data_IF_989444725038
#
_entry.id   IF_989444725038
#
_cell.length_a   1.000
_cell.length_b   1.000
_cell.length_c   1.000
_cell.angle_alpha   90.00
_cell.angle_beta   90.00
_cell.angle_gamma   90.00
#
_symmetry.space_group_name_H-M   'P 1'
#
loop_
_entity.id
_entity.type
_entity.pdbx_description
1 polymer ?
#
# COMPACT_ATOMS: atom_id res chain seq x y z
N UNK A 1 16.08 23.87 9.75
CA UNK A 1 15.99 22.68 9.21
C UNK A 1 14.77 21.86 9.03
N UNK A 2 13.43 22.11 9.20
CA UNK A 2 11.85 22.23 9.20
C UNK A 2 11.54 21.28 7.69
N UNK A 3 11.73 21.55 7.12
CA UNK A 3 10.97 20.53 5.40
C UNK A 3 11.26 19.37 5.22
N UNK A 4 12.47 18.53 5.62
CA UNK A 4 12.51 17.47 5.92
C UNK A 4 11.63 16.22 6.11
N UNK A 5 10.77 16.74 7.20
CA UNK A 5 10.11 15.93 8.16
C UNK A 5 8.25 16.04 7.41
N UNK A 6 8.03 16.49 6.75
CA UNK A 6 6.84 16.88 6.15
C UNK A 6 6.75 15.78 4.92
N UNK A 7 7.38 15.70 4.30
CA UNK A 7 8.00 14.38 3.03
C UNK A 7 7.62 12.29 4.07
N UNK A 8 8.70 12.54 5.10
CA UNK A 8 8.27 11.33 5.53
C UNK A 8 7.04 10.74 6.27
N UNK A 9 6.53 11.75 6.83
CA UNK A 9 4.51 11.25 6.72
C UNK A 9 4.07 11.40 5.93
N UNK A 10 4.03 12.37 4.84
CA UNK A 10 3.24 11.96 3.96
C UNK A 10 3.58 10.78 2.70
N UNK A 11 4.75 9.93 2.03
CA UNK A 11 4.99 9.10 1.81
C UNK A 11 3.99 7.61 3.12
N UNK A 12 4.38 7.94 3.80
CA UNK A 12 3.57 6.84 4.86
C UNK A 12 2.20 6.54 4.61
N UNK A 13 1.89 7.87 5.28
CA UNK A 13 0.14 7.78 4.54
C UNK A 13 -0.07 7.45 3.84
N UNK A 14 0.34 7.99 2.45
CA UNK A 14 0.42 7.74 0.89
C UNK A 14 0.13 6.17 0.57
N UNK A 15 0.73 5.29 1.30
CA UNK A 15 1.14 3.79 1.30
C UNK A 15 -0.36 3.63 2.04
N UNK A 16 -0.28 3.97 3.13
CA UNK A 16 -1.60 3.19 4.04
C UNK A 16 -2.60 3.55 3.20
N UNK A 17 -3.11 4.72 2.96
CA UNK A 17 -3.93 5.10 2.12
C UNK A 17 -4.03 4.49 0.75
N UNK A 18 -3.09 3.91 0.20
CA UNK A 18 -3.00 3.00 -1.08
C UNK A 18 -4.04 1.86 -0.97
N UNK A 19 -3.03 0.99 0.30
CA UNK A 19 -3.42 -0.09 1.07
C UNK A 19 -4.75 -0.32 1.14
N UNK A 20 -5.43 0.32 1.74
CA UNK A 20 -7.05 1.03 1.67
C UNK A 20 -7.62 0.42 0.70
N UNK A 21 -7.80 1.40 -0.34
CA UNK A 21 -8.11 1.76 -2.05
C UNK A 21 -8.01 0.16 -2.52
N UNK A 22 -6.95 0.10 -2.77
CA UNK A 22 -6.59 -1.48 -3.27
C UNK A 22 -7.12 -2.45 -2.41
N UNK A 23 -7.59 -2.83 -1.13
CA UNK A 23 -7.98 -3.49 -0.26
C UNK A 23 -9.70 -3.53 -0.78
N UNK A 24 -9.94 -2.05 -0.92
CA UNK A 24 -11.16 -1.93 -1.00
C UNK A 24 -11.86 -2.43 -2.51
N UNK A 25 -10.44 -2.26 -3.22
CA UNK A 25 -11.29 -2.68 -4.89
C UNK A 25 -10.84 -4.32 -4.81
N UNK A 26 -10.21 -4.71 -4.06
CA UNK A 26 -10.27 -6.35 -3.84
C UNK A 26 -11.45 -6.78 -3.61
N UNK A 27 -11.60 -6.28 -2.71
CA UNK A 27 -13.23 -6.74 -1.94
C UNK A 27 -14.13 -6.73 -2.63
N UNK A 28 -14.28 -5.74 -3.05
CA UNK A 28 -16.13 -5.06 -4.29
C UNK A 28 -15.74 -6.30 -4.92
N UNK A 29 -14.67 -6.35 -5.80
CA UNK A 29 -14.45 -6.97 -7.07
C UNK A 29 -14.36 -8.79 -7.08
N UNK A 30 -14.69 -8.69 -5.90
CA UNK A 30 -14.33 -9.96 -5.36
C UNK A 30 -12.88 -11.30 -6.25
N UNK A 31 -12.14 -10.42 -5.80
CA UNK A 31 -10.73 -11.44 -6.58
C UNK A 31 -10.56 -12.36 -5.51
N UNK A 32 -10.73 -13.68 -6.49
CA UNK A 32 -10.01 -14.41 -5.32
C UNK A 32 -8.45 -15.21 -5.33
N UNK A 33 -8.23 -15.40 -4.30
CA UNK A 33 -6.90 -15.34 -4.22
C UNK A 33 -5.53 -15.06 -4.92
N UNK A 34 -4.98 -15.88 -5.76
CA UNK A 34 -3.59 -15.27 -6.38
C UNK A 34 -3.68 -14.38 -7.23
N UNK A 35 -5.04 -13.61 -7.84
CA UNK A 35 -5.37 -12.56 -8.46
C UNK A 35 -5.07 -11.44 -7.64
N UNK A 36 -5.80 -11.72 -6.50
CA UNK A 36 -5.66 -10.46 -5.12
C UNK A 36 -4.45 -10.11 -4.98
N UNK A 37 -3.77 -11.21 -4.52
CA UNK A 37 -2.52 -11.44 -3.97
C UNK A 37 -1.30 -10.69 -4.95
N UNK A 38 -1.63 -11.35 -6.66
CA UNK A 38 -0.79 -10.07 -7.44
C UNK A 38 -0.92 -8.53 -7.30
N UNK A 39 -1.95 -8.43 -7.24
CA UNK A 39 -2.65 -6.60 -7.35
C UNK A 39 -2.12 -6.36 -5.91
N UNK A 40 -2.26 -6.77 -5.04
CA UNK A 40 -1.49 -6.14 -3.57
C UNK A 40 -0.08 -6.15 -3.46
N UNK A 41 0.34 -7.40 -3.89
CA UNK A 41 2.22 -7.51 -3.76
C UNK A 41 2.61 -6.04 -5.73
N UNK A 42 2.14 -6.44 -6.26
CA UNK A 42 2.30 -5.49 -7.68
C UNK A 42 1.95 -4.29 -7.63
N UNK A 43 1.30 -3.45 -6.89
CA UNK A 43 0.90 -2.36 -6.41
C UNK A 43 2.12 -1.92 -5.69
N UNK A 44 2.45 -2.69 -4.65
CA UNK A 44 3.06 -2.07 -3.46
C UNK A 44 4.66 -2.12 -4.16
N UNK A 45 4.70 -3.44 -4.90
CA UNK A 45 6.41 -2.96 -5.92
C UNK A 45 6.47 -2.15 -6.85
N UNK A 46 5.77 -1.70 -7.58
CA UNK A 46 5.42 -0.61 -8.20
C UNK A 46 5.69 0.90 -7.67
N UNK A 47 5.15 0.99 -6.39
CA UNK A 47 5.10 1.85 -5.49
C UNK A 47 6.73 2.35 -4.63
N UNK A 48 7.52 1.01 -4.45
CA UNK A 48 8.82 1.04 -4.42
C UNK A 48 9.52 1.25 -5.52
N UNK A 49 9.72 0.68 -6.84
CA UNK A 49 10.10 1.67 -7.58
C UNK A 49 10.18 2.52 -8.12
N UNK A 50 8.51 3.31 -8.22
CA UNK A 50 8.49 4.54 -8.44
C UNK A 50 9.32 5.59 -6.70
N UNK A 51 9.06 5.06 -5.84
CA UNK A 51 9.73 6.02 -4.56
C UNK A 51 11.69 6.03 -4.81
N UNK A 52 11.88 4.76 -5.18
CA UNK A 52 13.21 4.70 -5.61
C UNK A 52 13.64 5.39 -6.45
N UNK A 53 13.21 5.45 -7.81
CA UNK A 53 13.60 6.02 -8.95
C UNK A 53 13.21 8.06 -8.74
N UNK A 54 12.36 7.96 -7.39
CA UNK A 54 12.64 9.20 -7.06
C UNK A 54 13.74 9.48 -6.03
N UNK A 55 14.11 8.94 -5.98
CA UNK A 55 15.75 8.90 -4.93
C UNK A 55 15.14 8.93 -3.66
N UNK A 56 14.22 8.32 -2.78
CA UNK A 56 13.69 8.24 -1.46
C UNK A 56 14.97 7.30 -0.99
N UNK A 57 15.48 7.38 0.01
CA UNK A 57 16.12 6.49 0.36
C UNK A 57 15.64 5.33 1.24
N UNK A 58 16.50 4.21 1.27
CA UNK A 58 16.44 3.04 1.26
C UNK A 58 15.39 2.60 2.19
N UNK A 59 15.98 3.31 3.25
CA UNK A 59 14.86 2.91 4.78
C UNK A 59 13.80 3.45 5.30
N UNK A 60 13.37 4.33 4.09
CA UNK A 60 12.13 5.19 4.07
C UNK A 60 11.22 4.78 2.99
N UNK A 61 11.84 3.10 1.92
CA UNK A 61 11.24 2.48 1.09
C UNK A 61 10.47 1.42 2.05
N UNK A 62 10.86 1.30 2.87
CA UNK A 62 9.96 -0.12 3.27
C UNK A 62 9.10 0.45 4.84
N UNK A 63 9.69 1.52 5.28
CA UNK A 63 9.00 2.52 5.66
C UNK A 63 7.34 2.46 6.03
N UNK A 64 6.06 1.84 6.68
CA UNK A 64 5.01 1.49 6.18
C UNK A 64 4.60 0.39 5.35
N UNK A 65 5.28 -0.23 5.00
CA UNK A 65 5.06 -1.69 4.15
C UNK A 65 4.43 -2.47 5.14
N UNK A 66 4.41 -2.64 6.06
CA UNK A 66 3.87 -3.83 7.19
C UNK A 66 2.52 -3.14 7.56
N UNK A 67 2.14 -2.11 7.76
CA UNK A 67 0.75 -1.20 7.53
C UNK A 67 -0.21 -1.16 6.46
N UNK A 68 0.69 -0.93 5.00
CA UNK A 68 -0.10 -1.17 3.93
C UNK A 68 -0.27 -2.76 3.55
N UNK A 69 0.34 -3.34 3.87
CA UNK A 69 -0.18 -5.21 3.80
C UNK A 69 -1.39 -5.15 4.73
N UNK A 70 -1.34 -4.72 6.12
CA UNK A 70 -2.03 -4.48 7.05
C UNK A 70 -3.70 -4.60 6.54
N UNK A 71 -3.41 -3.12 6.20
CA UNK A 71 -4.62 -2.61 5.70
C UNK A 71 -5.40 -3.00 4.41
N UNK A 72 -4.45 -3.34 3.80
CA UNK A 72 -4.88 -4.12 2.53
C UNK A 72 -5.73 -5.27 2.44
N UNK A 73 -5.18 -6.34 3.55
CA UNK A 73 -5.11 -7.73 3.63
C UNK A 73 -7.03 -7.58 4.54
N UNK A 74 -6.87 -6.37 5.68
CA UNK A 74 -8.05 -6.20 6.86
C UNK A 74 -9.07 -6.01 5.64
N UNK A 75 -8.57 -4.82 4.66
CA UNK A 75 -9.99 -4.33 4.26
C UNK A 75 -10.57 -5.34 3.03
N UNK A 76 -9.88 -5.64 2.33
CA UNK A 76 -10.32 -6.76 1.78
C UNK A 76 -10.97 -8.09 1.87
N UNK A 77 -10.52 -8.59 2.95
CA UNK A 77 -11.09 -9.86 3.52
C UNK A 77 -12.22 -9.26 4.55
N UNK A 78 -12.56 -7.93 4.42
CA UNK A 78 -13.98 -7.60 5.16
C UNK A 78 -14.62 -6.95 4.25
N UNK A 79 -14.35 -6.59 3.15
CA UNK A 79 -15.30 -6.33 1.99
C UNK A 79 -15.44 -7.53 1.16
N UNK A 80 -14.61 -8.50 1.48
CA UNK A 80 -14.97 -9.78 0.54
C UNK A 80 -16.09 -10.35 1.25
N UNK A 81 -16.30 -10.60 2.68
CA UNK A 81 -16.66 -11.37 3.31
C UNK A 81 -18.55 -10.56 3.06
N UNK A 82 -18.72 -9.28 3.70
CA UNK A 82 -20.11 -8.74 4.06
C UNK A 82 -20.60 -8.71 2.05
N UNK A 83 -19.94 -8.39 1.39
CA UNK A 83 -20.55 -8.18 -0.43
C UNK A 83 -20.49 -9.80 -0.91
#
# INVERSE_FOLDING_TARGET
MAWRSNLRLEYYYVKVLLGFIIGAVCGILKLKGLVGILLGVGTLAILILYLKKMGVESRKLFEGVMEYVGAWATLWSLLYSIL
#
